data_IF_291860873839
#
_entry.id   IF_291860873839
#
_cell.length_a   1.000
_cell.length_b   1.000
_cell.length_c   1.000
_cell.angle_alpha   90.00
_cell.angle_beta   90.00
_cell.angle_gamma   90.00
#
_symmetry.space_group_name_H-M   'P 1'
#
loop_
_entity.id
_entity.type
_entity.pdbx_description
1 polymer ?
#
# COMPACT_ATOMS: atom_id res chain seq x y z
N UNK A 1 -20.56 -27.21 -7.85
CA UNK A 1 -18.97 -26.73 -7.24
C UNK A 1 -18.65 -25.35 -7.84
N UNK A 2 -17.86 -25.31 -9.04
CA UNK A 2 -17.21 -24.72 -9.68
C UNK A 2 -17.91 -22.87 -9.52
N UNK A 3 -18.89 -23.06 -9.43
CA UNK A 3 -19.76 -21.66 -9.19
C UNK A 3 -19.87 -20.87 -8.18
N UNK A 4 -20.05 -21.67 -7.17
CA UNK A 4 -19.92 -21.41 -5.48
C UNK A 4 -18.57 -20.63 -5.34
N UNK A 5 -17.59 -21.10 -5.42
CA UNK A 5 -16.52 -20.40 -5.16
C UNK A 5 -15.61 -19.10 -5.98
N UNK A 6 -16.51 -19.38 -7.59
CA UNK A 6 -16.87 -17.73 -7.95
C UNK A 6 -17.85 -16.87 -7.28
N UNK A 7 -18.58 -16.93 -6.87
CA UNK A 7 -19.68 -16.47 -6.19
C UNK A 7 -19.08 -15.77 -4.51
N UNK A 8 -18.78 -16.55 -4.04
CA UNK A 8 -17.49 -16.35 -3.00
C UNK A 8 -16.72 -15.02 -3.05
N UNK A 9 -15.97 -15.72 -4.28
CA UNK A 9 -15.42 -14.50 -4.66
C UNK A 9 -15.38 -13.19 -5.18
N UNK A 10 -16.50 -13.63 -5.93
CA UNK A 10 -16.81 -12.15 -6.38
C UNK A 10 -17.71 -11.17 -4.77
N UNK A 11 -18.17 -11.82 -4.30
CA UNK A 11 -18.89 -10.92 -3.17
C UNK A 11 -17.69 -10.79 -2.08
N UNK A 12 -16.48 -11.52 -1.46
CA UNK A 12 -15.81 -10.84 -1.31
C UNK A 12 -14.86 -10.00 -1.62
N UNK A 13 -14.72 -9.70 -3.27
CA UNK A 13 -13.75 -8.87 -3.59
C UNK A 13 -14.60 -7.80 -4.07
N UNK A 14 -15.91 -7.48 -3.90
CA UNK A 14 -17.12 -6.27 -4.10
C UNK A 14 -17.08 -5.41 -2.49
N UNK A 15 -17.19 -6.54 -1.13
CA UNK A 15 -17.69 -6.47 -0.20
C UNK A 15 -15.99 -5.41 0.43
N UNK A 16 -14.85 -6.19 -0.07
CA UNK A 16 -13.40 -5.45 0.32
C UNK A 16 -13.26 -4.18 -0.25
N UNK A 17 -13.26 -4.20 -1.61
CA UNK A 17 -13.10 -2.87 -2.39
C UNK A 17 -14.24 -1.93 -2.15
N UNK A 18 -15.32 -2.41 -1.83
CA UNK A 18 -16.21 -1.59 -0.81
C UNK A 18 -15.85 -0.67 0.22
N UNK A 19 -15.69 -1.76 1.03
CA UNK A 19 -15.53 -1.48 2.73
C UNK A 19 -14.04 -0.56 2.31
N UNK A 20 -13.31 -0.51 1.39
CA UNK A 20 -12.03 -0.13 1.40
C UNK A 20 -12.40 1.49 0.68
N UNK A 21 -13.12 1.58 -0.47
CA UNK A 21 -13.80 3.09 -0.82
C UNK A 21 -14.27 3.75 0.05
N UNK A 22 -14.77 3.50 0.63
CA UNK A 22 -15.74 3.77 2.04
C UNK A 22 -14.57 4.51 2.98
N UNK A 23 -13.73 3.46 3.43
CA UNK A 23 -13.17 4.17 4.42
C UNK A 23 -12.35 5.10 3.94
N UNK A 24 -11.89 5.17 2.64
CA UNK A 24 -10.87 6.16 1.40
C UNK A 24 -11.60 7.31 1.61
N UNK A 25 -12.89 7.91 0.95
CA UNK A 25 -13.86 8.48 1.26
C UNK A 25 -14.07 9.55 2.80
N UNK A 26 -14.05 8.52 4.00
CA UNK A 26 -14.23 9.19 4.92
C UNK A 26 -12.69 9.72 5.41
N UNK A 27 -11.29 9.19 5.17
CA UNK A 27 -10.33 9.89 4.98
C UNK A 27 -10.35 10.80 4.17
N UNK A 28 -11.13 11.18 2.77
CA UNK A 28 -10.37 12.06 2.31
C UNK A 28 -11.65 13.09 2.45
N UNK A 29 -12.37 13.04 3.22
CA UNK A 29 -13.96 13.88 3.80
C UNK A 29 -13.11 14.74 4.95
N UNK A 30 -12.44 13.96 5.78
CA UNK A 30 -11.88 14.65 6.78
C UNK A 30 -10.76 14.98 6.57
N UNK A 31 -9.46 14.81 5.83
CA UNK A 31 -8.92 15.83 5.34
C UNK A 31 -9.39 17.27 4.60
N UNK A 32 -10.60 17.04 4.19
CA UNK A 32 -11.11 18.46 3.58
C UNK A 32 -11.66 19.28 4.87
N UNK A 33 -12.46 18.91 5.77
CA UNK A 33 -12.72 19.71 6.81
C UNK A 33 -11.51 20.43 7.76
N UNK A 34 -10.24 19.84 7.45
CA UNK A 34 -9.19 20.21 8.11
C UNK A 34 -9.22 22.20 7.23
N UNK A 35 -8.30 23.03 7.91
CA UNK A 35 -7.90 24.18 7.46
C UNK A 35 -7.06 23.93 6.47
N UNK A 36 -7.53 25.11 5.50
CA UNK A 36 -6.11 25.03 4.76
C UNK A 36 -4.85 25.89 5.26
N UNK A 37 -4.01 25.38 5.15
CA UNK A 37 -2.71 25.54 5.62
C UNK A 37 -1.73 25.58 4.40
N UNK A 38 -0.89 27.05 4.33
CA UNK A 38 -0.07 26.28 3.56
C UNK A 38 1.05 26.48 4.17
N UNK A 39 1.93 24.91 3.26
CA UNK A 39 2.90 24.23 3.90
C UNK A 39 3.82 23.75 2.12
N UNK A 40 3.71 24.59 1.60
CA UNK A 40 4.42 24.91 0.30
C UNK A 40 5.94 25.16 0.62
N UNK A 41 6.80 25.65 1.30
CA UNK A 41 7.63 25.84 1.71
C UNK A 41 8.84 24.56 2.09
N UNK A 42 9.69 25.11 2.16
CA UNK A 42 10.81 24.07 2.39
C UNK A 42 11.02 22.15 1.78
N UNK A 43 10.22 22.37 0.52
CA UNK A 43 10.09 21.05 -0.10
C UNK A 43 11.41 19.41 0.25
N UNK A 44 12.32 20.48 -0.08
CA UNK A 44 13.83 19.49 -0.12
C UNK A 44 14.00 18.85 1.52
N UNK A 45 13.76 19.82 2.20
CA UNK A 45 14.11 19.22 3.50
C UNK A 45 12.76 18.37 4.28
N UNK A 46 11.78 18.81 3.57
CA UNK A 46 10.51 17.81 4.23
C UNK A 46 10.66 16.32 3.09
N UNK A 47 11.14 16.48 2.00
CA UNK A 47 11.58 15.14 1.59
C UNK A 47 12.04 14.38 1.85
N UNK A 48 13.64 14.77 2.43
CA UNK A 48 14.75 14.69 3.24
C UNK A 48 14.09 14.13 4.58
N UNK A 49 13.36 14.86 5.14
CA UNK A 49 13.18 14.17 6.37
C UNK A 49 12.02 13.07 6.21
N UNK A 50 11.56 12.84 5.10
CA UNK A 50 9.98 11.88 4.55
C UNK A 50 11.29 10.63 4.58
N UNK A 51 12.24 10.83 3.23
CA UNK A 51 13.16 9.66 3.03
C UNK A 51 13.79 9.05 4.29
N UNK A 52 14.36 9.84 5.01
CA UNK A 52 15.28 9.40 6.72
C UNK A 52 13.92 8.83 7.47
N UNK A 53 12.51 9.29 7.77
CA UNK A 53 11.53 8.32 8.49
C UNK A 53 11.48 7.08 7.62
N UNK A 54 10.93 7.37 6.40
CA UNK A 54 10.29 6.22 5.68
C UNK A 54 11.61 4.71 5.44
N UNK A 55 12.35 5.33 4.78
CA UNK A 55 13.90 4.45 4.60
C UNK A 55 14.60 3.68 5.80
N UNK A 56 14.49 4.71 6.54
CA UNK A 56 15.71 4.50 7.99
C UNK A 56 15.01 3.85 8.74
N UNK A 57 13.65 3.61 8.99
CA UNK A 57 13.23 2.93 10.26
C UNK A 57 13.22 3.40 11.66
N UNK A 58 13.75 4.56 11.67
CA UNK A 58 14.12 4.93 12.82
C UNK A 58 13.20 4.66 14.36
N UNK A 59 12.06 4.50 14.11
CA UNK A 59 11.11 3.59 15.10
C UNK A 59 11.09 1.78 15.14
N UNK A 60 11.45 1.49 14.29
CA UNK A 60 11.11 -0.06 14.24
C UNK A 60 12.27 -0.52 15.35
N UNK A 61 13.97 0.01 15.31
CA UNK A 61 15.09 -0.24 16.01
C UNK A 61 14.26 -0.01 17.35
N UNK A 62 13.08 0.17 18.07
CA UNK A 62 13.08 0.57 19.06
C UNK A 62 12.19 -0.57 19.41
N UNK A 63 11.60 -1.21 18.69
CA UNK A 63 10.50 -2.37 18.64
C UNK A 63 10.87 -3.56 17.93
N UNK A 64 12.15 -4.18 18.47
CA UNK A 64 12.70 -5.26 17.24
C UNK A 64 11.96 -6.57 16.86
N UNK A 65 11.06 -7.07 17.58
CA UNK A 65 9.80 -7.90 16.98
C UNK A 65 9.11 -7.40 15.88
N UNK A 66 8.29 -6.28 16.08
CA UNK A 66 7.97 -5.61 14.69
C UNK A 66 8.44 -5.11 13.73
N UNK A 67 10.01 -4.98 13.99
CA UNK A 67 10.61 -4.44 13.02
C UNK A 67 11.41 -5.93 12.05
N UNK A 68 11.81 -6.79 12.41
CA UNK A 68 11.92 -8.49 11.88
C UNK A 68 10.20 -8.60 11.22
N UNK A 69 9.22 -8.51 11.84
CA UNK A 69 8.20 -9.07 11.07
C UNK A 69 7.60 -7.80 9.49
N UNK A 70 8.24 -6.80 9.85
CA UNK A 70 7.84 -5.73 8.94
C UNK A 70 8.81 -6.31 8.36
N UNK A 71 10.25 -6.19 8.02
CA UNK A 71 10.88 -7.02 7.29
C UNK A 71 10.44 -8.07 6.30
N UNK A 72 10.10 -9.15 7.27
CA UNK A 72 9.66 -10.02 6.06
C UNK A 72 8.24 -9.78 5.17
N UNK A 73 7.80 -8.52 5.58
CA UNK A 73 5.81 -8.38 5.47
C UNK A 73 6.59 -7.41 3.87
N UNK A 74 7.95 -6.77 4.29
CA UNK A 74 8.22 -5.74 3.25
C UNK A 74 9.21 -6.55 1.87
N UNK A 75 10.07 -7.43 2.36
CA UNK A 75 10.73 -8.39 1.43
C UNK A 75 9.42 -8.98 0.08
N UNK A 76 8.21 -9.80 0.76
CA UNK A 76 7.29 -10.38 0.37
C UNK A 76 6.69 -9.38 -0.48
N UNK A 77 6.22 -8.38 -0.18
CA UNK A 77 5.42 -6.79 -0.85
C UNK A 77 6.72 -6.21 -2.18
N UNK A 78 7.97 -6.67 -1.93
CA UNK A 78 8.70 -6.41 -3.20
C UNK A 78 9.12 -7.52 -4.02
N UNK A 79 8.89 -8.38 -3.67
CA UNK A 79 9.12 -9.68 -4.65
C UNK A 79 7.97 -9.42 -4.91
N UNK A 80 6.63 -9.48 -4.91
CA UNK A 80 5.06 -10.01 -5.53
C UNK A 80 5.08 -8.32 -6.50
N UNK A 81 5.32 -7.47 -6.12
CA UNK A 81 5.60 -6.50 -6.99
C UNK A 81 6.51 -6.95 -8.89
N UNK A 82 7.67 -7.65 -8.38
CA UNK A 82 8.42 -7.74 -8.88
C UNK A 82 7.63 -9.21 -9.99
N UNK A 83 7.26 -9.81 -9.02
CA UNK A 83 6.20 -10.72 -10.40
C UNK A 83 5.27 -10.32 -10.96
N UNK A 84 4.47 -9.40 -10.19
CA UNK A 84 3.33 -8.90 -10.71
C UNK A 84 4.19 -8.35 -12.50
N UNK A 85 5.01 -7.46 -12.27
CA UNK A 85 5.30 -6.85 -13.60
C UNK A 85 6.12 -8.00 -14.43
N UNK A 86 6.67 -8.73 -14.33
CA UNK A 86 6.77 -10.49 -15.01
C UNK A 86 5.69 -11.05 -15.42
N UNK A 87 4.60 -11.11 -14.86
CA UNK A 87 3.67 -11.35 -15.70
C UNK A 87 3.08 -10.83 -16.48
N UNK A 88 2.65 -8.86 -16.15
CA UNK A 88 2.55 -8.00 -17.19
C UNK A 88 3.53 -8.19 -18.57
N UNK A 89 5.05 -8.44 -18.29
CA UNK A 89 5.42 -8.34 -19.54
C UNK A 89 5.49 -9.66 -20.13
N UNK A 90 5.25 -10.41 -19.31
CA UNK A 90 5.41 -11.87 -19.68
C UNK A 90 3.80 -12.05 -21.09
N UNK A 91 2.94 -11.65 -20.34
CA UNK A 91 1.38 -11.46 -20.65
C UNK A 91 1.50 -10.45 -22.03
N UNK A 92 2.37 -9.72 -22.07
CA UNK A 92 2.46 -8.94 -23.42
C UNK A 92 3.52 -9.51 -24.33
N UNK A 93 4.65 -10.21 -24.13
CA UNK A 93 5.71 -10.29 -25.58
C UNK A 93 5.02 -12.00 -25.40
N UNK A 94 3.96 -12.75 -24.51
CA UNK A 94 3.81 -13.73 -24.91
C UNK A 94 4.52 -14.77 -24.97
N UNK A 95 5.27 -14.71 -23.75
CA UNK A 95 6.70 -15.48 -23.17
C UNK A 95 6.03 -16.80 -21.91
N UNK A 96 4.88 -16.85 -22.18
CA UNK A 96 4.29 -17.86 -21.31
C UNK A 96 4.29 -19.36 -21.43
#
# INVERSE_FOLDING_TARGET
MQYIDNIIFLILLVAGFGLFAKSLLKIYRNIRLGHEINRNDRKSERWSTMARVAMGQSKMTARPVAGVLHLFVYVGFVIINIELIEIIVDGIFGTH
#
